data_IF_875645331103
#
_entry.id   IF_875645331103
#
_cell.length_a   1.000
_cell.length_b   1.000
_cell.length_c   1.000
_cell.angle_alpha   90.00
_cell.angle_beta   90.00
_cell.angle_gamma   90.00
#
_symmetry.space_group_name_H-M   'P 1'
#
loop_
_entity.id
_entity.type
_entity.pdbx_description
1 polymer ?
#
# COMPACT_ATOMS: atom_id res chain seq x y z
N UNK A 1 -16.51 24.89 -15.43
CA UNK A 1 -17.67 24.30 -15.68
C UNK A 1 -17.06 23.95 -17.03
N UNK A 2 -16.98 24.68 -18.10
CA UNK A 2 -16.47 24.39 -19.49
C UNK A 2 -15.72 23.63 -19.77
N UNK A 3 -14.76 23.64 -19.20
CA UNK A 3 -14.33 22.02 -19.38
C UNK A 3 -14.07 20.60 -19.22
N UNK A 4 -15.15 20.54 -18.26
CA UNK A 4 -15.67 19.18 -18.23
C UNK A 4 -17.09 18.66 -19.04
N UNK A 5 -17.71 19.55 -19.74
CA UNK A 5 -18.90 19.30 -20.61
C UNK A 5 -17.86 19.06 -21.85
N UNK A 6 -17.00 20.01 -22.69
CA UNK A 6 -16.01 19.45 -23.84
C UNK A 6 -15.20 18.14 -23.17
N UNK A 7 -15.16 18.14 -22.64
CA UNK A 7 -14.22 16.84 -21.98
C UNK A 7 -15.54 15.27 -22.72
N UNK A 8 -16.27 15.80 -21.56
CA UNK A 8 -17.63 14.88 -21.81
C UNK A 8 -18.09 14.40 -22.87
N UNK A 9 -18.10 15.36 -24.51
CA UNK A 9 -18.68 15.64 -25.50
C UNK A 9 -17.31 14.38 -26.21
N UNK A 10 -16.02 15.15 -25.83
CA UNK A 10 -14.99 14.56 -26.51
C UNK A 10 -14.88 12.88 -26.21
N UNK A 11 -14.83 12.78 -25.41
CA UNK A 11 -15.49 11.36 -24.96
C UNK A 11 -15.97 10.38 -25.30
N UNK A 12 -17.36 11.09 -25.67
CA UNK A 12 -18.54 10.24 -25.95
C UNK A 12 -18.77 10.42 -27.62
N UNK A 13 -17.56 11.36 -28.48
CA UNK A 13 -17.96 11.02 -29.76
C UNK A 13 -16.34 10.25 -30.05
N UNK A 14 -15.61 9.82 -29.14
CA UNK A 14 -14.40 9.20 -29.12
C UNK A 14 -15.61 7.54 -29.43
N UNK A 15 -16.15 7.59 -28.41
CA UNK A 15 -17.05 6.50 -28.20
C UNK A 15 -17.61 5.69 -29.62
N UNK A 16 -18.35 7.08 -30.55
CA UNK A 16 -18.85 6.43 -31.20
C UNK A 16 -18.37 5.91 -32.61
N UNK A 17 -17.18 5.74 -32.69
CA UNK A 17 -15.89 6.01 -33.55
C UNK A 17 -15.13 4.30 -32.74
N UNK A 18 -15.39 3.74 -31.97
CA UNK A 18 -14.74 3.07 -31.50
C UNK A 18 -15.43 1.45 -32.19
N UNK A 19 -14.78 0.21 -32.43
CA UNK A 19 -15.17 -0.91 -32.99
C UNK A 19 -15.67 -1.64 -31.36
N UNK A 20 -16.62 -2.93 -31.12
CA UNK A 20 -17.38 -2.86 -30.31
C UNK A 20 -16.36 -4.00 -28.89
N UNK A 21 -15.13 -4.49 -29.33
CA UNK A 21 -14.27 -4.94 -28.28
C UNK A 21 -13.33 -3.63 -27.72
N UNK A 22 -13.13 -2.91 -28.02
CA UNK A 22 -12.52 -1.52 -27.33
C UNK A 22 -13.48 -1.18 -26.42
N UNK A 23 -14.92 -0.42 -26.76
CA UNK A 23 -16.39 -0.60 -26.23
C UNK A 23 -16.20 -1.27 -24.61
N UNK A 24 -15.88 -2.53 -25.02
CA UNK A 24 -16.21 -3.50 -24.06
C UNK A 24 -14.81 -3.28 -23.17
N UNK A 25 -13.97 -3.34 -23.32
CA UNK A 25 -12.33 -2.66 -22.50
C UNK A 25 -12.38 -1.32 -21.91
N UNK A 26 -13.43 -0.25 -23.04
CA UNK A 26 -13.28 0.85 -21.51
C UNK A 26 -14.41 0.68 -20.81
N UNK A 27 -15.46 -0.19 -21.23
CA UNK A 27 -16.51 -0.33 -19.77
C UNK A 27 -15.86 -0.96 -18.54
N UNK A 28 -15.18 -1.72 -18.43
CA UNK A 28 -14.34 -2.66 -17.59
C UNK A 28 -13.69 -1.49 -17.26
N UNK A 29 -12.53 -0.71 -17.86
CA UNK A 29 -11.96 0.51 -17.26
C UNK A 29 -12.73 1.46 -16.52
N UNK A 30 -14.30 2.00 -17.06
CA UNK A 30 -14.98 2.83 -16.07
C UNK A 30 -15.45 2.06 -14.88
N UNK A 31 -15.85 1.14 -14.74
CA UNK A 31 -16.04 -0.13 -13.87
C UNK A 31 -14.86 0.37 -12.94
N UNK A 32 -13.55 -0.09 -12.80
CA UNK A 32 -12.74 0.09 -11.98
C UNK A 32 -12.65 1.82 -11.86
N UNK A 33 -13.02 2.80 -12.68
CA UNK A 33 -12.43 4.04 -12.18
C UNK A 33 -13.73 4.37 -10.78
N UNK A 34 -15.17 3.50 -11.45
CA UNK A 34 -15.88 3.91 -10.74
C UNK A 34 -15.58 3.31 -8.62
N UNK A 35 -14.99 2.39 -9.09
CA UNK A 35 -14.65 1.36 -8.41
C UNK A 35 -13.35 2.28 -6.96
N UNK A 36 -12.94 2.23 -8.17
CA UNK A 36 -11.43 3.00 -7.21
C UNK A 36 -11.87 5.07 -6.49
N UNK A 37 -12.67 5.46 -7.08
CA UNK A 37 -13.27 6.40 -6.43
C UNK A 37 -14.03 6.18 -5.00
N UNK A 38 -15.06 5.05 -5.12
CA UNK A 38 -15.53 4.46 -3.90
C UNK A 38 -14.61 4.13 -2.70
N UNK A 39 -13.17 3.48 -3.23
CA UNK A 39 -12.32 3.10 -2.38
C UNK A 39 -11.59 4.37 -1.78
N UNK A 40 -11.82 5.47 -2.58
CA UNK A 40 -10.72 6.90 -2.26
C UNK A 40 -11.93 7.68 -1.38
N UNK A 41 -13.52 7.58 -0.96
CA UNK A 41 -13.92 7.77 -0.64
C UNK A 41 -14.70 6.92 0.84
N UNK A 42 -14.26 5.95 0.39
CA UNK A 42 -14.14 4.98 1.63
C UNK A 42 -13.10 5.60 3.11
N UNK A 43 -12.92 6.69 3.41
CA UNK A 43 -12.21 7.20 4.12
C UNK A 43 -11.34 6.40 4.87
N UNK A 44 -10.05 6.67 4.62
CA UNK A 44 -8.88 5.48 4.98
C UNK A 44 -9.02 5.36 6.42
N UNK A 45 -9.69 4.10 7.03
CA UNK A 45 -9.54 3.81 8.55
C UNK A 45 -8.57 4.60 8.95
N UNK A 46 -7.94 5.78 10.16
CA UNK A 46 -7.38 5.97 10.29
C UNK A 46 -6.07 4.88 10.74
N UNK A 47 -4.88 4.64 10.22
CA UNK A 47 -4.19 3.80 10.09
C UNK A 47 -3.40 4.07 12.03
N UNK A 48 -4.23 3.16 13.02
CA UNK A 48 -3.56 2.94 14.23
C UNK A 48 -2.44 2.68 14.28
N UNK A 49 -1.88 3.90 14.18
CA UNK A 49 -0.11 3.29 14.52
C UNK A 49 0.20 2.97 15.93
N UNK A 50 -0.24 1.27 16.08
CA UNK A 50 0.18 0.59 17.68
C UNK A 50 1.46 0.64 18.00
N UNK A 51 2.25 1.44 17.66
CA UNK A 51 3.27 1.48 18.48
C UNK A 51 4.59 -0.10 17.39
N UNK A 52 5.46 -0.01 16.97
CA UNK A 52 6.29 -1.39 16.92
C UNK A 52 6.36 -1.64 18.50
N UNK A 53 6.53 -2.57 18.63
CA UNK A 53 7.02 -3.74 19.90
C UNK A 53 8.04 -3.13 20.78
N UNK A 54 8.69 -2.06 20.53
CA UNK A 54 9.52 -1.44 20.69
C UNK A 54 9.64 0.19 21.02
N UNK A 55 8.32 0.38 20.88
CA UNK A 55 7.97 2.31 21.08
C UNK A 55 7.76 2.64 22.51
N UNK A 56 7.93 1.58 23.31
CA UNK A 56 8.35 1.83 25.03
C UNK A 56 9.36 1.16 25.63
N UNK A 57 10.02 0.41 25.14
CA UNK A 57 11.14 -0.48 25.71
C UNK A 57 12.54 0.56 26.25
N UNK A 58 13.24 0.56 27.52
CA UNK A 58 13.84 0.89 27.86
C UNK A 58 14.86 1.54 26.79
N UNK A 59 16.07 2.21 27.02
CA UNK A 59 17.60 2.94 25.89
C UNK A 59 17.83 1.26 25.81
N UNK A 60 18.12 0.55 25.08
CA UNK A 60 19.24 -0.84 24.66
C UNK A 60 20.42 -0.16 24.98
N UNK A 61 21.51 -0.82 25.86
CA UNK A 61 22.40 -0.58 26.38
C UNK A 61 23.47 -1.27 25.65
N UNK A 62 24.92 -0.88 25.16
CA UNK A 62 25.98 -1.55 24.53
C UNK A 62 26.23 -2.51 25.71
N UNK A 63 26.18 -2.61 26.50
CA UNK A 63 26.10 -3.82 27.58
C UNK A 63 25.30 -4.69 27.57
N UNK A 64 23.86 -4.09 27.84
CA UNK A 64 22.84 -5.49 27.14
C UNK A 64 22.92 -6.13 26.14
N UNK A 65 23.41 -5.25 24.81
CA UNK A 65 23.99 -5.56 23.95
C UNK A 65 24.88 -7.28 23.65
N UNK A 66 26.08 -6.81 24.68
CA UNK A 66 27.55 -7.56 24.68
C UNK A 66 26.62 -8.52 25.84
N UNK A 67 26.30 -8.52 27.05
CA UNK A 67 25.51 -9.54 27.56
C UNK A 67 24.57 -10.49 26.64
N UNK A 68 23.46 -10.01 25.76
CA UNK A 68 22.69 -10.56 24.94
C UNK A 68 23.45 -11.64 23.82
N UNK A 69 24.55 -10.76 23.39
CA UNK A 69 25.83 -11.44 22.10
C UNK A 69 26.15 -12.94 23.17
N UNK A 70 26.54 -12.60 24.14
CA UNK A 70 27.77 -13.74 24.87
C UNK A 70 26.70 -14.71 25.23
N UNK A 71 25.40 -14.32 25.68
CA UNK A 71 24.57 -15.78 26.21
C UNK A 71 24.01 -16.95 24.62
N UNK A 72 23.74 -15.67 24.02
CA UNK A 72 23.28 -16.56 22.39
C UNK A 72 24.43 -17.40 21.75
N UNK A 73 25.19 -16.74 21.60
CA UNK A 73 26.70 -16.94 20.80
C UNK A 73 27.97 -17.28 21.29
N UNK A 74 28.09 -17.54 22.96
CA UNK A 74 29.14 -17.72 23.29
C UNK A 74 29.74 -18.53 24.04
N UNK A 75 28.91 -19.79 22.97
CA UNK A 75 28.75 -21.52 23.22
C UNK A 75 29.12 -21.62 21.98
N UNK A 76 28.77 -21.08 20.67
CA UNK A 76 28.92 -21.69 19.81
C UNK A 76 30.45 -22.20 19.32
N UNK A 77 31.32 -22.08 19.62
CA UNK A 77 32.67 -22.38 19.78
C UNK A 77 32.88 -24.01 20.64
N UNK A 78 32.04 -23.91 21.56
CA UNK A 78 32.67 -25.38 22.52
C UNK A 78 31.91 -26.53 22.21
N UNK A 79 32.17 -27.03 21.27
CA UNK A 79 31.95 -28.89 21.16
C UNK A 79 33.21 -29.30 21.38
N UNK A 80 33.04 -30.33 22.80
CA UNK A 80 34.20 -30.68 23.12
C UNK A 80 34.16 -31.77 21.92
N UNK A 81 35.44 -32.02 21.43
CA UNK A 81 35.90 -33.31 20.86
C UNK A 81 36.64 -33.98 21.69
#
# INVERSE_FOLDING_TARGET
MQNVQTLKTNVINTLDMLPFENLRLLSEFASFLRLKIEQSTMQQKPVIKLGGLWANTLPITEDDITEARQEMWGNLGEIEI
#
